data_IF_003952624013
#
_entry.id   IF_003952624013
#
_cell.length_a   1.000
_cell.length_b   1.000
_cell.length_c   1.000
_cell.angle_alpha   90.00
_cell.angle_beta   90.00
_cell.angle_gamma   90.00
#
_symmetry.space_group_name_H-M   'P 1'
#
loop_
_entity.id
_entity.type
_entity.pdbx_description
1 polymer ?
#
# COMPACT_ATOMS: atom_id res chain seq x y z
N UNK A 1 -4.46 28.78 -15.45
CA UNK A 1 -3.27 27.95 -14.65
C UNK A 1 -3.88 26.67 -14.32
N UNK A 2 -3.41 25.51 -14.09
CA UNK A 2 -3.35 24.32 -13.56
C UNK A 2 -2.93 24.77 -11.77
N UNK A 3 -3.69 24.56 -10.82
CA UNK A 3 -3.39 24.86 -9.36
C UNK A 3 -2.40 23.60 -9.76
N UNK A 4 -1.19 23.73 -8.72
CA UNK A 4 -0.61 22.69 -8.27
C UNK A 4 -0.74 21.64 -7.64
N UNK A 5 -0.73 20.67 -8.10
CA UNK A 5 -1.66 18.78 -7.13
C UNK A 5 -0.39 18.50 -6.33
N UNK A 6 -0.85 18.44 -5.12
CA UNK A 6 0.21 17.69 -4.05
C UNK A 6 -0.30 16.67 -3.71
N UNK A 7 0.22 15.21 -3.74
CA UNK A 7 -0.17 14.31 -3.02
C UNK A 7 0.75 13.81 -1.65
N UNK A 8 -0.24 13.28 -0.58
CA UNK A 8 0.77 12.66 0.40
C UNK A 8 0.23 11.59 0.68
N UNK A 9 1.22 10.26 0.64
CA UNK A 9 0.72 8.95 0.64
C UNK A 9 1.26 8.56 2.43
N UNK A 10 0.63 8.27 3.89
CA UNK A 10 0.64 7.79 4.57
C UNK A 10 1.34 6.50 4.52
N UNK A 11 1.85 5.92 5.12
CA UNK A 11 2.39 4.34 4.90
C UNK A 11 2.53 3.66 6.31
N UNK A 12 2.81 2.71 6.53
CA UNK A 12 3.24 1.70 7.71
C UNK A 12 4.74 2.18 8.01
N UNK A 13 5.39 1.36 6.97
CA UNK A 13 6.81 1.35 7.01
C UNK A 13 7.36 1.08 5.48
N UNK A 14 8.80 0.71 5.77
CA UNK A 14 10.27 0.48 4.39
C UNK A 14 9.50 -0.49 3.23
N UNK A 15 8.27 -1.46 3.45
CA UNK A 15 7.99 -2.78 2.26
C UNK A 15 6.69 -1.80 1.46
N UNK A 16 5.87 -0.99 2.13
CA UNK A 16 5.10 -0.07 1.79
C UNK A 16 5.50 0.96 1.24
N UNK A 17 6.73 2.04 1.57
CA UNK A 17 7.25 2.76 1.13
C UNK A 17 7.58 2.40 -0.43
N UNK A 18 8.17 1.14 -0.14
CA UNK A 18 8.91 0.30 -1.32
C UNK A 18 8.00 0.20 -2.88
N UNK A 19 6.91 -0.70 -2.24
CA UNK A 19 5.67 -0.70 -2.94
C UNK A 19 5.22 0.17 -4.04
N UNK A 20 4.94 1.50 -3.14
CA UNK A 20 4.36 2.72 -3.56
C UNK A 20 5.20 3.38 -4.74
N UNK A 21 6.38 3.43 -4.05
CA UNK A 21 7.79 4.08 -4.82
C UNK A 21 7.49 2.87 -6.32
N UNK A 22 7.90 1.81 -6.38
CA UNK A 22 7.56 1.03 -7.60
C UNK A 22 6.54 0.87 -8.29
N UNK A 23 5.69 1.28 -7.95
CA UNK A 23 3.80 0.70 -8.46
C UNK A 23 3.02 1.56 -9.00
N UNK A 24 2.26 2.40 -7.51
CA UNK A 24 1.68 3.10 -7.64
C UNK A 24 2.28 4.46 -7.43
N UNK A 25 3.09 4.85 -7.14
CA UNK A 25 3.45 6.68 -7.32
C UNK A 25 3.88 6.86 -8.87
N UNK A 26 4.40 6.00 -9.89
CA UNK A 26 4.65 6.23 -11.08
C UNK A 26 3.15 6.56 -11.70
N UNK A 27 2.23 5.75 -11.37
CA UNK A 27 0.60 5.98 -11.75
C UNK A 27 -0.16 7.08 -11.53
N UNK A 28 -0.24 7.19 -9.81
CA UNK A 28 -0.12 8.63 -9.07
C UNK A 28 0.51 9.99 -9.70
N UNK A 29 1.57 9.80 -10.32
CA UNK A 29 2.10 11.40 -11.24
C UNK A 29 2.07 11.57 -12.45
N UNK A 30 0.94 10.93 -12.81
CA UNK A 30 -0.18 11.12 -13.84
C UNK A 30 -1.28 12.36 -13.33
N UNK A 31 -1.42 12.46 -12.57
CA UNK A 31 -2.72 12.71 -11.92
C UNK A 31 -2.13 14.26 -11.23
N UNK A 32 -1.12 13.81 -10.24
CA UNK A 32 -0.26 14.50 -9.24
C UNK A 32 1.13 15.20 -10.15
N UNK A 33 1.25 16.43 -9.48
CA UNK A 33 2.63 16.77 -9.78
C UNK A 33 3.74 16.61 -9.01
N UNK A 34 3.23 15.88 -7.86
CA UNK A 34 4.59 15.74 -6.86
C UNK A 34 3.56 14.68 -6.25
N UNK A 35 4.25 13.38 -5.57
CA UNK A 35 3.78 12.17 -5.06
C UNK A 35 4.91 12.31 -3.69
N UNK A 36 4.37 12.22 -2.52
CA UNK A 36 5.43 12.38 -0.93
C UNK A 36 4.79 11.19 -0.50
N UNK A 37 5.59 10.52 0.03
CA UNK A 37 5.40 8.91 0.69
C UNK A 37 5.75 9.48 2.15
N UNK A 38 4.89 9.11 3.30
CA UNK A 38 5.11 9.37 4.82
C UNK A 38 5.18 8.13 5.55
N UNK A 39 6.40 7.51 6.12
CA UNK A 39 6.35 6.79 6.83
C UNK A 39 5.83 7.05 8.32
N UNK A 40 4.95 6.78 8.52
CA UNK A 40 4.02 6.90 9.84
C UNK A 40 4.25 6.18 11.13
N UNK A 41 4.36 4.92 10.90
CA UNK A 41 4.90 3.63 12.38
C UNK A 41 5.80 4.32 13.37
N UNK A 42 6.72 5.16 12.90
CA UNK A 42 7.95 5.37 13.21
C UNK A 42 7.49 6.87 13.78
N UNK A 43 6.68 7.52 13.92
CA UNK A 43 6.14 9.05 14.16
C UNK A 43 5.01 9.12 15.46
N UNK A 44 5.75 9.78 16.24
CA UNK A 44 4.55 10.22 17.25
C UNK A 44 3.26 10.79 16.46
N UNK A 45 2.13 9.83 17.20
CA UNK A 45 0.99 10.31 16.80
C UNK A 45 0.56 11.52 16.87
N UNK A 46 0.89 12.41 17.62
CA UNK A 46 0.63 14.23 17.25
C UNK A 46 1.17 14.23 16.16
N UNK A 47 2.51 13.98 15.67
CA UNK A 47 3.35 14.30 14.28
C UNK A 47 2.51 14.10 13.22
N UNK A 48 1.94 13.14 13.24
CA UNK A 48 1.07 12.36 12.28
C UNK A 48 0.03 13.66 12.23
N UNK A 49 -0.85 13.55 13.08
CA UNK A 49 -2.07 14.38 13.33
C UNK A 49 -1.73 16.06 13.11
N UNK A 50 -0.55 16.19 13.02
CA UNK A 50 -0.37 17.87 12.52
C UNK A 50 0.21 18.15 11.56
N UNK A 51 0.93 16.73 10.83
CA UNK A 51 0.87 16.41 9.40
C UNK A 51 -0.50 16.39 8.67
N UNK A 52 -1.26 15.94 8.85
CA UNK A 52 -2.39 15.94 8.18
C UNK A 52 -2.97 17.13 8.16
N UNK A 53 -3.05 18.40 9.38
CA UNK A 53 -3.73 19.28 9.75
C UNK A 53 -2.96 20.29 8.60
N UNK A 54 -1.67 20.05 8.66
CA UNK A 54 -0.77 20.88 7.69
C UNK A 54 -1.17 21.04 6.42
N UNK A 55 -1.40 19.27 6.30
CA UNK A 55 -1.74 19.06 4.54
C UNK A 55 -3.08 20.02 3.82
N UNK A 56 -4.28 19.99 5.22
CA UNK A 56 -5.79 20.34 4.55
C UNK A 56 -5.25 21.62 4.77
N UNK A 57 -4.35 22.16 5.62
CA UNK A 57 -4.22 23.87 5.23
C UNK A 57 -3.29 24.19 4.15
N UNK A 58 -2.83 23.48 3.58
CA UNK A 58 -2.30 23.87 2.13
C UNK A 58 -3.15 23.23 0.85
N UNK A 59 -4.30 22.55 1.08
CA UNK A 59 -5.19 22.66 0.16
C UNK A 59 -4.47 21.31 -0.62
N UNK A 60 -3.41 20.28 -0.14
CA UNK A 60 -2.99 19.32 -0.71
C UNK A 60 -4.13 17.95 -0.35
N UNK A 61 -3.57 16.88 -1.17
CA UNK A 61 -4.50 16.12 -1.39
C UNK A 61 -3.24 15.09 -0.70
N UNK A 62 -4.45 13.44 0.27
CA UNK A 62 -3.71 12.36 1.20
C UNK A 62 -4.53 11.68 0.85
N UNK A 63 -3.88 10.16 1.18
CA UNK A 63 -4.10 8.74 1.15
C UNK A 63 -3.73 8.33 2.63
N UNK A 64 -4.71 8.02 3.54
CA UNK A 64 -3.46 7.08 4.62
C UNK A 64 -4.20 5.68 4.91
N UNK A 65 -2.78 4.63 4.35
CA UNK A 65 -2.96 3.35 4.29
C UNK A 65 -2.46 2.47 5.35
N UNK A 66 -3.28 2.06 5.79
CA UNK A 66 -2.80 1.18 7.17
C UNK A 66 -3.83 -0.41 6.92
N UNK A 67 -2.86 -1.59 7.38
CA UNK A 67 -3.48 -2.99 7.46
C UNK A 67 -4.24 -2.95 8.40
N UNK A 68 -5.76 -3.97 7.86
CA UNK A 68 -6.83 -4.21 8.80
C UNK A 68 -6.15 -5.07 10.38
N UNK A 69 -4.91 -5.70 10.51
CA UNK A 69 -4.56 -6.10 11.10
C UNK A 69 -5.67 -7.55 11.86
N UNK A 70 -5.66 -7.61 13.13
CA UNK A 70 -6.57 -8.09 13.91
C UNK A 70 -8.16 -7.35 13.85
N UNK A 71 -8.62 -5.94 13.47
CA UNK A 71 -10.15 -5.22 13.28
C UNK A 71 -10.51 -6.38 12.77
N UNK A 72 -12.10 -6.57 13.91
CA UNK A 72 -12.84 -7.20 13.00
C UNK A 72 -13.73 -7.10 11.99
N UNK A 73 -13.77 -5.18 11.65
CA UNK A 73 -14.12 -5.15 10.14
C UNK A 73 -13.06 -3.82 10.03
N UNK A 74 -13.41 -3.75 8.33
CA UNK A 74 -12.92 -2.18 7.91
C UNK A 74 -13.63 -1.11 8.80
N UNK A 75 -15.08 -0.83 9.31
CA UNK A 75 -15.68 0.08 9.62
C UNK A 75 -14.89 0.08 10.96
N UNK A 76 -14.53 -0.73 11.95
CA UNK A 76 -14.12 -1.23 12.94
C UNK A 76 -12.96 -0.29 12.85
N UNK A 77 -11.63 -0.53 12.30
CA UNK A 77 -10.79 0.13 11.69
C UNK A 77 -10.64 1.69 11.68
N UNK A 78 -11.41 1.57 10.40
CA UNK A 78 -11.52 3.62 10.17
C UNK A 78 -11.79 4.49 11.87
N UNK A 79 -12.67 3.66 12.58
CA UNK A 79 -13.51 4.34 14.00
C UNK A 79 -12.06 4.03 14.86
N UNK A 80 -11.50 3.08 14.89
CA UNK A 80 -9.76 3.09 16.05
C UNK A 80 -9.24 4.25 14.99
N UNK A 81 -9.02 4.38 14.10
CA UNK A 81 -7.92 5.38 13.22
C UNK A 81 -9.10 6.99 13.64
N UNK A 82 -10.18 7.23 13.32
CA UNK A 82 -10.14 8.49 13.87
C UNK A 82 -10.56 8.68 14.87
N UNK A 83 -10.53 7.87 16.13
CA UNK A 83 -10.07 8.27 17.73
C UNK A 83 -8.63 8.24 17.62
N UNK A 84 -7.90 8.34 16.58
CA UNK A 84 -6.31 8.13 16.63
C UNK A 84 -5.99 9.68 16.36
N UNK A 85 -6.50 10.20 15.32
CA UNK A 85 -6.02 11.21 14.99
C UNK A 85 -7.23 12.33 14.67
N UNK A 86 -7.43 13.31 15.08
CA UNK A 86 -8.67 14.18 15.21
C UNK A 86 -8.59 15.03 13.61
N UNK A 87 -7.53 15.23 12.84
CA UNK A 87 -7.81 15.96 11.71
C UNK A 87 -8.18 14.69 10.37
N UNK A 88 -7.96 13.55 10.51
CA UNK A 88 -7.96 12.77 9.67
C UNK A 88 -9.57 12.43 9.07
N UNK A 89 -9.25 12.46 7.53
CA UNK A 89 -10.86 12.12 6.93
C UNK A 89 -10.96 10.35 6.64
N UNK A 90 -12.23 10.49 7.05
CA UNK A 90 -12.38 8.75 6.76
C UNK A 90 -12.38 8.22 5.38
N UNK A 91 -12.54 9.17 4.09
CA UNK A 91 -13.04 8.80 2.92
C UNK A 91 -11.39 8.94 2.34
N UNK A 92 -10.41 9.64 2.94
CA UNK A 92 -8.42 9.52 2.92
C UNK A 92 -8.23 7.97 3.32
N UNK A 93 -9.12 7.47 4.41
CA UNK A 93 -8.36 6.01 4.92
C UNK A 93 -8.66 5.04 3.78
N UNK A 94 -7.39 4.00 3.30
CA UNK A 94 -7.60 2.93 2.68
C UNK A 94 -7.08 2.10 3.85
N UNK A 95 -7.88 1.00 3.66
CA UNK A 95 -7.29 -0.74 4.62
C UNK A 95 -7.52 -1.58 3.57
N UNK A 96 -5.82 -1.79 3.94
CA UNK A 96 -5.04 -3.38 2.83
C UNK A 96 -5.78 -4.39 3.86
N UNK A 97 -6.39 -5.31 3.12
CA UNK A 97 -7.14 -6.60 3.26
C UNK A 97 -5.96 -7.60 3.74
N UNK A 98 -5.70 -7.82 5.22
CA UNK A 98 -4.33 -8.54 5.55
C UNK A 98 -3.33 -7.62 5.65
N UNK A 99 -2.30 -7.64 4.81
CA UNK A 99 -1.26 -7.05 4.95
C UNK A 99 -1.11 -6.59 3.56
N UNK A 100 0.02 -6.02 3.32
CA UNK A 100 0.82 -5.60 2.17
C UNK A 100 1.53 -6.39 1.11
N UNK A 101 1.97 -7.53 1.99
CA UNK A 101 2.42 -8.44 1.28
C UNK A 101 1.36 -9.34 0.51
N UNK A 102 0.40 -9.54 0.48
CA UNK A 102 -0.71 -10.06 -0.48
C UNK A 102 -0.27 -8.98 -1.46
N UNK A 103 -0.66 -7.53 -1.63
CA UNK A 103 -0.53 -6.86 -2.69
C UNK A 103 1.12 -7.48 -3.76
N UNK A 104 2.25 -7.94 -3.21
CA UNK A 104 3.47 -7.97 -3.85
C UNK A 104 3.25 -9.43 -4.43
N UNK A 105 2.60 -10.74 -3.75
CA UNK A 105 2.07 -11.61 -4.39
C UNK A 105 1.28 -11.82 -5.80
N UNK A 106 0.55 -10.45 -5.50
CA UNK A 106 -0.98 -10.25 -6.55
C UNK A 106 -0.45 -9.76 -7.85
N UNK A 107 0.37 -9.48 -8.11
CA UNK A 107 1.17 -9.14 -8.97
C UNK A 107 1.89 -10.15 -9.86
N UNK A 108 1.97 -10.89 -9.22
CA UNK A 108 2.79 -12.43 -10.07
C UNK A 108 1.71 -13.36 -11.11
N UNK A 109 2.31 -12.99 -12.60
CA UNK A 109 1.79 -13.79 -13.68
C UNK A 109 2.43 -15.55 -13.09
N UNK A 110 1.81 -16.81 -14.21
CA UNK A 110 2.12 -18.01 -13.96
C UNK A 110 3.82 -17.93 -14.44
N UNK A 111 4.42 -17.32 -15.13
CA UNK A 111 5.39 -17.35 -15.89
C UNK A 111 6.52 -16.62 -14.67
N UNK A 112 6.23 -15.26 -13.90
CA UNK A 112 7.00 -14.80 -13.12
C UNK A 112 6.79 -15.67 -11.28
N UNK A 113 5.95 -16.59 -11.37
CA UNK A 113 5.64 -17.24 -9.68
C UNK A 113 6.50 -18.51 -10.71
N UNK A 114 7.45 -19.28 -12.07
CA UNK A 114 7.84 -19.75 -12.18
C UNK A 114 9.30 -19.39 -11.73
N UNK A 115 9.87 -18.47 -12.88
CA UNK A 115 11.04 -17.80 -12.72
C UNK A 115 11.48 -17.56 -10.89
N UNK A 116 10.78 -17.23 -10.25
CA UNK A 116 10.74 -16.69 -8.71
C UNK A 116 10.72 -18.10 -8.08
N UNK A 117 10.19 -18.78 -8.48
CA UNK A 117 10.03 -20.54 -7.55
C UNK A 117 9.38 -20.57 -6.39
N UNK A 118 7.74 -19.67 -6.80
CA UNK A 118 7.34 -19.59 -5.38
C UNK A 118 5.45 -19.79 -6.36
N UNK A 119 4.72 -20.53 -5.48
CA UNK A 119 3.38 -20.96 -5.80
C UNK A 119 2.32 -19.94 -6.34
N UNK A 120 1.95 -20.16 -7.36
CA UNK A 120 1.09 -19.42 -8.19
C UNK A 120 -0.58 -19.24 -6.91
N UNK A 121 -0.56 -18.20 -6.90
CA UNK A 121 -2.11 -17.81 -5.93
C UNK A 121 -3.00 -17.20 -6.78
N UNK A 122 -4.52 -17.81 -7.06
CA UNK A 122 -5.39 -17.24 -7.91
C UNK A 122 -6.05 -16.33 -6.92
N UNK A 123 -5.71 -16.26 -5.50
CA UNK A 123 -6.49 -15.01 -4.37
C UNK A 123 -5.47 -14.91 -3.40
N UNK A 124 -4.80 -13.56 -2.88
CA UNK A 124 -4.03 -13.77 -2.53
C UNK A 124 -4.37 -12.60 -1.02
N UNK A 125 -5.94 -12.23 -0.98
CA UNK A 125 -5.99 -11.50 -0.47
C UNK A 125 -5.85 -11.40 1.48
N UNK A 126 -5.65 -13.20 1.83
CA UNK A 126 -5.65 -13.63 2.89
C UNK A 126 -4.05 -14.14 3.31
N UNK A 127 -3.33 -13.07 2.02
CA UNK A 127 -1.77 -13.78 2.41
C UNK A 127 -1.41 -13.14 3.72
N UNK A 128 -0.46 -13.92 5.02
CA UNK A 128 0.01 -12.77 5.90
C UNK A 128 1.45 -13.02 5.22
N UNK A 129 2.34 -11.74 6.08
CA UNK A 129 3.68 -11.68 6.64
C UNK A 129 4.20 -12.97 6.80
N UNK A 130 3.77 -13.84 7.42
CA UNK A 130 4.52 -15.30 8.02
C UNK A 130 4.65 -16.32 6.71
N UNK A 131 2.98 -16.22 5.85
CA UNK A 131 3.13 -17.10 5.34
C UNK A 131 3.70 -16.42 3.50
N UNK A 132 3.75 -15.10 3.63
CA UNK A 132 5.03 -14.82 2.72
C UNK A 132 6.28 -14.63 2.73
N UNK A 133 6.46 -14.55 4.07
CA UNK A 133 8.00 -14.74 4.38
C UNK A 133 8.51 -16.80 4.04
N UNK A 134 7.58 -17.67 4.68
CA UNK A 134 7.78 -19.08 4.09
C UNK A 134 7.55 -19.42 3.04
N UNK A 135 7.15 -17.84 1.82
CA UNK A 135 7.35 -18.64 0.80
C UNK A 135 8.64 -18.01 -0.10
N UNK A 136 9.52 -17.71 0.34
CA UNK A 136 11.01 -16.93 -0.06
C UNK A 136 11.81 -18.14 -0.34
N UNK A 137 12.27 -18.15 -1.11
CA UNK A 137 12.91 -19.07 -2.08
C UNK A 137 14.63 -19.82 -1.48
N UNK A 138 15.49 -20.25 -0.84
CA UNK A 138 16.52 -20.14 -0.42
C UNK A 138 17.83 -19.48 -1.55
N UNK A 139 17.42 -19.10 -2.70
CA UNK A 139 18.03 -18.90 -3.90
C UNK A 139 18.32 -17.21 -3.57
N UNK A 140 17.66 -16.51 -2.55
CA UNK A 140 17.40 -15.07 -2.33
C UNK A 140 17.98 -15.28 -1.35
N UNK A 141 18.88 -13.43 -1.04
CA UNK A 141 19.84 -13.30 0.01
C UNK A 141 19.51 -12.53 0.39
N UNK A 142 17.94 -12.18 0.41
CA UNK A 142 17.14 -11.33 1.92
C UNK A 142 15.69 -11.23 1.03
N UNK A 143 14.52 -11.08 2.02
CA UNK A 143 13.21 -10.70 2.36
C UNK A 143 13.60 -9.42 1.23
N UNK A 144 14.03 -8.33 1.24
CA UNK A 144 14.18 -7.02 0.76
C UNK A 144 14.88 -7.54 -0.88
N UNK A 145 15.48 -8.40 -1.18
CA UNK A 145 15.87 -9.23 -2.54
C UNK A 145 14.99 -9.46 -3.02
N UNK A 146 13.99 -10.36 -2.55
CA UNK A 146 12.95 -11.03 -2.89
C UNK A 146 11.86 -10.22 -3.33
N UNK A 147 11.22 -9.65 -2.44
CA UNK A 147 10.40 -8.19 -3.30
C UNK A 147 11.00 -7.62 -3.90
N UNK A 148 12.11 -6.87 -4.24
CA UNK A 148 12.86 -6.03 -5.54
C UNK A 148 12.54 -7.25 -6.99
N UNK A 149 12.99 -8.20 -6.86
CA UNK A 149 12.67 -9.21 -7.88
C UNK A 149 11.00 -9.44 -8.33
N UNK A 150 10.31 -9.40 -7.25
CA UNK A 150 8.51 -9.38 -7.47
C UNK A 150 8.37 -8.33 -8.06
N UNK A 151 8.41 -6.78 -7.32
CA UNK A 151 8.26 -5.63 -8.26
C UNK A 151 8.78 -5.08 -9.84
N UNK A 152 9.93 -6.16 -9.91
CA UNK A 152 10.72 -6.01 -11.18
C UNK A 152 9.51 -6.65 -12.11
N UNK A 153 9.11 -7.81 -12.29
CA UNK A 153 7.58 -8.94 -12.18
C UNK A 153 6.37 -8.45 -12.30
N UNK A 154 5.89 -7.45 -12.11
CA UNK A 154 4.81 -6.91 -10.92
C UNK A 154 3.79 -6.65 -12.48
N UNK A 155 2.78 -7.03 -12.33
CA UNK A 155 1.35 -6.34 -12.90
C UNK A 155 0.40 -6.26 -12.25
N UNK A 156 -0.07 -4.74 -12.64
CA UNK A 156 -1.43 -3.98 -11.83
C UNK A 156 -2.28 -4.70 -12.41
N UNK A 157 -2.61 -5.20 -13.50
CA UNK A 157 -4.20 -5.84 -13.84
C UNK A 157 -4.13 -6.87 -13.53
N UNK A 158 -3.25 -8.36 -13.14
CA UNK A 158 -2.86 -9.16 -12.11
C UNK A 158 -3.49 -9.23 -11.43
N UNK A 159 -2.72 -8.14 -10.58
CA UNK A 159 -3.05 -7.61 -8.89
C UNK A 159 -4.21 -7.36 -8.44
N UNK A 160 -4.91 -6.54 -9.17
CA UNK A 160 -7.04 -5.91 -9.53
C UNK A 160 -7.48 -7.61 -9.60
N UNK A 161 -6.77 -8.98 -10.48
CA UNK A 161 -7.84 -9.71 -10.09
C UNK A 161 -7.91 -10.51 -9.12
N UNK A 162 -6.48 -10.87 -8.49
CA UNK A 162 -5.98 -11.05 -7.37
C UNK A 162 -6.37 -10.57 -5.76
N UNK A 163 -6.19 -10.02 -5.92
CA UNK A 163 -6.37 -9.00 -4.56
C UNK A 163 -7.66 -8.10 -5.06
N UNK A 164 -8.31 -8.20 -3.60
CA UNK A 164 -9.96 -7.03 -3.83
C UNK A 164 -9.18 -5.80 -2.85
N UNK A 165 -8.49 -5.87 -1.99
CA UNK A 165 -8.21 -4.44 -1.52
C UNK A 165 -7.27 -3.96 -2.71
N UNK A 166 -6.40 -4.12 -3.35
CA UNK A 166 -5.49 -3.80 -4.15
C UNK A 166 -6.42 -2.98 -5.43
N UNK A 167 -7.32 -3.80 -5.76
CA UNK A 167 -8.20 -3.67 -6.85
C UNK A 167 -9.00 -2.43 -6.51
N UNK A 168 -9.55 -2.20 -5.26
CA UNK A 168 -9.99 -1.37 -4.65
C UNK A 168 -9.17 0.11 -4.37
N UNK A 169 -8.77 -0.01 -4.07
CA UNK A 169 -7.13 1.12 -4.52
C UNK A 169 -7.26 1.42 -6.33
N UNK A 170 -6.94 0.79 -6.55
CA UNK A 170 -6.54 1.07 -7.92
C UNK A 170 -7.72 1.68 -8.87
N UNK A 171 -8.89 1.28 -8.82
CA UNK A 171 -10.23 1.72 -8.77
C UNK A 171 -10.62 3.31 -8.40
N UNK A 172 -10.09 3.05 -7.34
CA UNK A 172 -10.94 4.66 -6.23
C UNK A 172 -9.52 5.42 -6.76
N UNK A 173 -9.05 5.13 -6.84
CA UNK A 173 -7.79 6.32 -7.07
C UNK A 173 -7.44 6.35 -8.61
N UNK A 174 -8.30 5.50 -9.51
CA UNK A 174 -7.70 5.38 -11.10
C UNK A 174 -6.34 5.02 -11.30
N UNK A 175 -5.21 4.44 -10.40
CA UNK A 175 -4.33 4.83 -10.90
C UNK A 175 -3.52 2.97 -11.29
#
# INVERSE_FOLDING_TARGET
MSSYKLLFIFVEGDDDERFFNKILSPKLQEKYDSVKIIRYATMKREKVDNFIKSIKAMEANYIYLTDINDSPCIIAKKREIQSKYKNIDNDKVVIVVKEIESWYLAGLDDKACKQLKVNNFANTEYVTKEKFNALIPKKFTSRIDFMSEILKNFSIEIAKQKNKSFRYFVENYDC
#
